data_IF_891754491898
#
_entry.id   IF_891754491898
#
_cell.length_a   1.000
_cell.length_b   1.000
_cell.length_c   1.000
_cell.angle_alpha   90.00
_cell.angle_beta   90.00
_cell.angle_gamma   90.00
#
_symmetry.space_group_name_H-M   'P 1'
#
loop_
_entity.id
_entity.type
_entity.pdbx_description
1 polymer ?
#
# COMPACT_ATOMS: atom_id res chain seq x y z
N UNK A 1 -1.25 -6.15 11.27
CA UNK A 1 -1.19 -4.82 10.96
C UNK A 1 -1.66 -3.90 10.20
N UNK A 2 -1.85 -2.62 10.45
CA UNK A 2 -2.41 -2.53 9.62
C UNK A 2 -1.77 -0.64 9.47
N UNK A 3 -1.78 0.21 8.65
CA UNK A 3 -1.29 1.24 8.52
C UNK A 3 -2.24 2.36 8.36
N UNK A 4 -3.42 2.76 7.81
CA UNK A 4 -4.43 3.55 8.19
C UNK A 4 -3.72 5.03 8.06
N UNK A 5 -2.87 5.05 6.98
CA UNK A 5 -2.79 6.48 6.47
C UNK A 5 -3.21 7.39 5.64
N UNK A 6 -4.50 7.27 4.88
CA UNK A 6 -5.27 7.61 4.08
C UNK A 6 -6.70 7.52 4.66
N UNK A 7 -7.18 6.66 5.72
CA UNK A 7 -8.62 6.57 6.85
C UNK A 7 -8.36 5.87 8.21
N UNK A 8 -8.68 6.71 9.09
CA UNK A 8 -8.51 6.44 10.32
C UNK A 8 -8.66 4.27 10.97
N UNK A 9 -9.57 4.23 10.08
CA UNK A 9 -10.26 3.16 10.58
C UNK A 9 -10.22 2.05 9.74
N UNK A 10 -10.04 2.48 8.55
CA UNK A 10 -10.30 1.63 7.07
C UNK A 10 -9.06 1.56 6.30
N UNK A 11 -9.19 0.70 5.32
CA UNK A 11 -8.17 0.55 4.35
C UNK A 11 -8.46 1.59 2.99
N UNK A 12 -7.70 1.66 1.80
CA UNK A 12 -8.30 2.65 0.87
C UNK A 12 -8.19 1.61 0.14
N UNK A 13 -9.75 1.61 -0.69
CA UNK A 13 -10.18 0.95 -1.53
C UNK A 13 -10.24 1.37 -3.15
N UNK A 14 -9.24 0.42 -3.74
CA UNK A 14 -9.11 1.20 -5.19
C UNK A 14 -9.58 0.43 -6.13
N UNK A 15 -10.24 -0.48 -5.57
CA UNK A 15 -11.72 -0.72 -6.38
C UNK A 15 -13.14 -0.34 -6.30
N UNK A 16 -13.24 0.82 -5.20
CA UNK A 16 -14.22 1.93 -5.14
C UNK A 16 -14.61 2.16 -7.21
N UNK A 17 -16.29 2.09 -6.60
CA UNK A 17 -16.18 2.92 -8.20
C UNK A 17 -16.17 4.26 -8.44
N UNK A 18 -15.59 4.87 -9.33
CA UNK A 18 -15.35 6.53 -9.45
C UNK A 18 -16.78 7.11 -9.58
N UNK A 19 -17.02 8.21 -9.41
CA UNK A 19 -18.24 9.18 -9.77
C UNK A 19 -18.92 9.13 -10.97
N UNK A 20 -19.79 8.80 -11.37
CA UNK A 20 -20.73 8.69 -12.67
C UNK A 20 -20.07 9.82 -13.66
N UNK A 21 -19.73 11.27 -13.46
CA UNK A 21 -19.48 12.10 -13.73
C UNK A 21 -17.98 12.19 -14.20
N UNK A 22 -16.97 11.32 -13.55
CA UNK A 22 -15.69 11.06 -14.21
C UNK A 22 -15.28 11.36 -15.03
N UNK A 23 -15.10 11.04 -16.33
CA UNK A 23 -15.10 11.25 -17.79
C UNK A 23 -15.21 12.85 -18.19
N UNK A 24 -16.66 13.57 -17.77
CA UNK A 24 -16.37 14.74 -17.76
C UNK A 24 -15.72 15.64 -16.94
N UNK A 25 -15.96 15.40 -15.70
CA UNK A 25 -15.20 15.78 -14.76
C UNK A 25 -13.34 16.01 -15.46
N UNK A 26 -12.98 14.66 -15.68
CA UNK A 26 -11.34 14.50 -16.30
C UNK A 26 -11.14 15.12 -17.43
N UNK A 27 -12.01 15.73 -18.17
CA UNK A 27 -11.79 15.88 -19.44
C UNK A 27 -12.25 17.69 -19.31
N UNK A 28 -12.96 17.66 -18.47
CA UNK A 28 -13.26 19.53 -18.12
C UNK A 28 -12.39 20.12 -17.57
N UNK A 29 -11.41 19.36 -16.41
CA UNK A 29 -10.71 19.90 -15.59
C UNK A 29 -8.96 19.61 -15.92
N UNK A 30 -8.98 18.72 -16.90
CA UNK A 30 -7.65 18.53 -17.43
C UNK A 30 -6.80 17.65 -16.71
N UNK A 31 -7.68 16.40 -15.56
CA UNK A 31 -7.34 15.65 -14.64
C UNK A 31 -6.09 15.03 -15.12
N UNK A 32 -6.09 14.84 -16.23
CA UNK A 32 -4.79 13.73 -16.64
C UNK A 32 -3.48 14.16 -16.13
N UNK A 33 -3.59 15.53 -17.04
CA UNK A 33 -1.87 16.80 -16.57
C UNK A 33 -1.75 16.20 -15.05
N UNK A 34 -2.65 16.06 -14.04
CA UNK A 34 -2.28 16.25 -12.57
C UNK A 34 -2.12 14.73 -12.36
N UNK A 35 -2.69 14.02 -13.25
CA UNK A 35 -2.44 12.51 -12.12
C UNK A 35 -1.32 11.79 -13.18
N UNK A 36 -0.64 12.48 -14.54
CA UNK A 36 1.02 12.15 -15.17
C UNK A 36 2.32 12.91 -14.26
N UNK A 37 1.43 14.13 -13.83
CA UNK A 37 2.62 14.69 -12.71
C UNK A 37 2.49 14.15 -11.26
N UNK A 38 1.08 13.61 -10.94
CA UNK A 38 1.62 13.05 -9.59
C UNK A 38 2.41 11.48 -9.75
N UNK A 39 2.09 10.82 -10.76
CA UNK A 39 2.51 9.33 -11.39
C UNK A 39 4.29 9.42 -11.95
N UNK A 40 4.47 10.63 -12.49
CA UNK A 40 6.01 10.31 -13.11
C UNK A 40 6.13 9.06 -14.31
N UNK A 41 5.11 8.60 -14.78
CA UNK A 41 4.94 7.33 -15.57
C UNK A 41 4.70 6.00 -14.79
N UNK A 42 4.54 6.50 -13.38
CA UNK A 42 4.16 5.19 -12.97
C UNK A 42 2.49 4.43 -13.04
N UNK A 43 2.22 3.55 -13.66
CA UNK A 43 1.00 3.59 -13.66
C UNK A 43 0.33 2.87 -12.40
N UNK A 44 0.97 2.33 -11.77
CA UNK A 44 0.01 2.24 -10.08
C UNK A 44 -0.11 3.46 -9.88
N UNK A 45 0.62 4.32 -9.57
CA UNK A 45 0.81 5.92 -9.06
C UNK A 45 -0.43 6.84 -9.37
N UNK A 46 -0.79 6.24 -10.98
CA UNK A 46 -1.69 7.21 -11.65
C UNK A 46 -2.87 6.49 -10.95
N UNK A 47 -2.83 5.35 -11.07
CA UNK A 47 -4.75 4.78 -10.76
C UNK A 47 -4.51 4.91 -9.45
N UNK A 48 -3.79 4.79 -8.28
CA UNK A 48 -4.24 5.80 -7.23
C UNK A 48 -4.55 7.15 -7.03
N UNK A 49 -4.02 7.69 -7.68
CA UNK A 49 -3.93 9.49 -7.50
C UNK A 49 -5.34 9.66 -8.63
N UNK A 50 -5.89 8.83 -9.52
CA UNK A 50 -7.42 9.27 -10.05
C UNK A 50 -8.39 8.85 -8.98
N UNK A 51 -8.31 7.34 -8.67
CA UNK A 51 -8.56 7.02 -7.28
C UNK A 51 -9.23 8.11 -6.30
N UNK A 52 -8.30 8.46 -6.15
CA UNK A 52 -7.95 9.29 -4.62
C UNK A 52 -8.51 10.51 -4.85
N UNK A 53 -8.64 10.95 -5.68
CA UNK A 53 -8.53 12.57 -6.35
C UNK A 53 -10.27 12.76 -6.70
N UNK A 54 -10.82 11.61 -7.33
CA UNK A 54 -12.24 11.52 -7.90
C UNK A 54 -12.90 11.35 -7.26
N UNK A 55 -12.83 10.08 -6.13
CA UNK A 55 -13.59 9.62 -5.01
C UNK A 55 -14.16 10.41 -4.23
N UNK A 56 -13.04 12.14 -4.22
CA UNK A 56 -13.95 13.03 -2.93
C UNK A 56 -13.89 12.63 -1.47
N UNK A 57 -13.69 13.49 -0.57
CA UNK A 57 -14.22 13.02 0.93
C UNK A 57 -15.26 14.16 1.13
N UNK A 58 -15.90 13.60 1.69
CA UNK A 58 -16.96 14.84 2.18
C UNK A 58 -17.11 14.54 3.90
N UNK A 59 -16.29 13.77 4.56
CA UNK A 59 -16.04 13.88 6.12
C UNK A 59 -15.30 14.97 6.13
N UNK A 60 -15.30 15.56 7.07
CA UNK A 60 -14.24 17.39 7.14
C UNK A 60 -12.72 16.28 8.05
N UNK A 61 -13.44 15.36 8.84
CA UNK A 61 -12.36 15.14 10.13
C UNK A 61 -10.89 14.11 8.88
N UNK A 62 -11.31 13.29 8.23
CA UNK A 62 -10.77 12.39 7.10
C UNK A 62 -9.75 13.28 6.13
N UNK A 63 -10.20 14.77 5.60
CA UNK A 63 -9.45 15.21 5.38
C UNK A 63 -8.87 15.99 5.79
N UNK A 64 -9.16 16.52 6.86
CA UNK A 64 -7.65 16.93 7.75
C UNK A 64 -6.92 16.01 8.25
N UNK A 65 -7.17 14.72 8.74
CA UNK A 65 -6.44 13.53 8.58
C UNK A 65 -5.64 12.97 7.56
N UNK A 66 -5.80 13.34 6.34
CA UNK A 66 -5.00 13.25 5.10
C UNK A 66 -3.97 14.20 4.96
N UNK A 67 -4.38 15.13 5.20
CA UNK A 67 -3.98 16.68 5.32
C UNK A 67 -2.09 16.86 6.33
N UNK A 68 -3.05 16.58 7.64
CA UNK A 68 -1.99 16.23 8.56
C UNK A 68 -1.01 15.03 7.85
N UNK A 69 -0.98 14.04 7.81
CA UNK A 69 -0.16 13.03 7.07
C UNK A 69 0.78 13.73 5.78
N UNK A 70 0.07 14.13 5.12
CA UNK A 70 0.58 14.47 4.16
C UNK A 70 1.86 15.70 4.73
N UNK A 71 1.70 16.33 5.35
CA UNK A 71 2.21 17.47 6.00
C UNK A 71 3.61 16.76 6.41
N UNK A 72 3.35 15.88 7.12
CA UNK A 72 4.62 14.70 7.33
C UNK A 72 5.30 14.21 6.55
N UNK A 73 4.81 13.72 5.30
CA UNK A 73 5.32 13.34 4.15
C UNK A 73 6.05 14.80 3.48
N UNK A 74 5.66 15.32 3.59
CA UNK A 74 6.43 16.79 3.15
C UNK A 74 7.24 17.24 3.71
N UNK A 75 7.55 17.25 4.86
CA UNK A 75 8.31 17.11 6.02
C UNK A 75 9.75 16.45 5.63
N UNK A 76 9.49 15.04 5.64
CA UNK A 76 10.09 13.77 5.72
C UNK A 76 10.35 12.92 4.13
N UNK A 77 10.24 13.70 3.00
CA UNK A 77 9.94 12.85 1.91
C UNK A 77 11.37 12.01 1.62
N UNK A 78 12.14 11.62 2.00
CA UNK A 78 13.34 10.79 1.88
C UNK A 78 12.50 9.30 2.44
N UNK A 79 12.04 9.09 3.98
CA UNK A 79 11.91 8.62 4.97
C UNK A 79 10.38 7.55 4.07
N UNK A 80 9.74 8.75 3.91
CA UNK A 80 8.59 8.28 2.80
C UNK A 80 8.66 7.50 1.84
N UNK A 81 9.72 7.90 1.01
CA UNK A 81 9.81 6.92 -0.21
C UNK A 81 10.37 5.49 0.15
N UNK A 82 11.60 5.74 1.19
CA UNK A 82 11.82 4.34 1.77
C UNK A 82 11.00 3.10 2.17
N UNK A 83 10.23 4.12 2.89
CA UNK A 83 9.07 3.35 3.22
C UNK A 83 8.34 2.18 2.52
N UNK A 84 8.18 3.60 1.38
CA UNK A 84 7.38 2.86 -0.13
C UNK A 84 7.93 1.99 -0.80
N UNK A 85 9.29 1.96 -1.32
CA UNK A 85 10.01 1.22 -1.90
C UNK A 85 10.40 -0.36 -0.94
N UNK A 86 10.64 -0.47 0.25
CA UNK A 86 9.99 -1.28 0.97
C UNK A 86 9.16 -2.39 0.69
N UNK A 87 7.75 -1.50 0.61
CA UNK A 87 6.57 -1.78 0.48
C UNK A 87 6.48 -2.37 -1.34
N UNK A 88 7.07 -1.67 -1.85
CA UNK A 88 7.36 -1.98 -3.54
C UNK A 88 7.99 -3.65 -3.46
N UNK A 89 9.00 -3.62 -2.82
CA UNK A 89 10.35 -4.88 -3.16
C UNK A 89 9.35 -5.82 -2.44
N UNK A 90 8.72 -5.66 -1.35
CA UNK A 90 7.68 -6.87 -0.72
C UNK A 90 7.34 -7.52 -2.42
N UNK A 91 6.43 -6.79 -2.68
CA UNK A 91 5.58 -7.21 -3.79
C UNK A 91 6.28 -7.71 -5.19
N UNK A 92 7.62 -7.15 -5.50
CA UNK A 92 8.18 -7.76 -6.64
C UNK A 92 9.24 -9.30 -6.51
N UNK A 93 9.46 -9.36 -4.78
CA UNK A 93 9.82 -10.40 -4.57
C UNK A 93 9.11 -11.75 -4.96
N UNK A 94 8.33 -11.36 -3.90
CA UNK A 94 7.15 -12.26 -4.45
C UNK A 94 6.74 -13.09 -5.67
N UNK A 95 6.50 -11.70 -6.70
CA UNK A 95 6.06 -12.29 -8.47
C UNK A 95 7.55 -13.18 -8.72
N UNK A 96 8.74 -12.61 -8.47
CA UNK A 96 9.49 -13.87 -8.67
C UNK A 96 9.74 -15.42 -8.32
N UNK A 97 8.97 -15.40 -7.20
CA UNK A 97 8.36 -16.62 -6.66
C UNK A 97 7.78 -17.51 -6.88
N UNK A 98 6.24 -16.77 -7.61
CA UNK A 98 4.74 -17.00 -7.78
C UNK A 98 5.15 -18.72 -8.43
N UNK A 99 5.77 -19.03 -8.93
CA UNK A 99 5.77 -20.87 -9.70
C UNK A 99 6.23 -21.82 -8.58
N UNK A 100 6.92 -21.35 -6.89
CA UNK A 100 6.45 -22.11 -6.07
C UNK A 100 5.16 -22.23 -5.44
N UNK A 101 4.35 -21.47 -5.71
CA UNK A 101 2.84 -21.25 -4.98
C UNK A 101 1.86 -21.90 -5.94
N UNK A 102 2.22 -22.07 -7.49
CA UNK A 102 1.64 -22.59 -8.20
C UNK A 102 1.58 -24.36 -8.16
N UNK A 103 2.74 -24.67 -7.40
CA UNK A 103 2.34 -26.05 -7.46
C UNK A 103 1.72 -26.85 -6.42
N UNK A 104 1.34 -28.39 -7.06
CA UNK A 104 0.56 -29.28 -6.28
C UNK A 104 1.35 -29.67 -5.14
N UNK A 105 2.64 -29.71 -4.94
CA UNK A 105 4.00 -30.34 -3.67
C UNK A 105 3.75 -29.46 -2.79
N UNK A 106 3.14 -30.19 -1.51
CA UNK A 106 3.58 -29.52 -0.56
C UNK A 106 4.66 -29.26 0.04
N UNK A 107 5.74 -29.90 0.03
CA UNK A 107 6.85 -29.82 -0.13
C UNK A 107 7.82 -28.27 -0.82
N UNK A 108 7.01 -28.31 -2.36
CA UNK A 108 7.73 -26.58 -2.97
C UNK A 108 7.10 -25.97 -2.75
N UNK A 109 5.71 -25.75 -2.54
CA UNK A 109 4.98 -24.64 -1.67
C UNK A 109 5.61 -24.60 -0.25
N UNK A 110 5.84 -25.39 0.77
CA UNK A 110 6.83 -24.90 1.82
C UNK A 110 7.99 -24.26 1.68
N UNK A 111 8.59 -25.02 0.82
CA UNK A 111 10.03 -24.35 0.26
C UNK A 111 10.02 -22.81 0.06
N UNK A 112 9.08 -22.60 -1.28
CA UNK A 112 8.57 -20.72 -1.45
C UNK A 112 8.41 -20.31 -0.35
N UNK A 113 7.41 -21.00 0.54
CA UNK A 113 7.13 -20.06 1.79
C UNK A 113 8.30 -19.74 2.00
N UNK A 114 8.98 -20.51 2.91
CA UNK A 114 10.32 -19.83 3.93
C UNK A 114 11.06 -18.92 2.70
N UNK A 115 11.24 -19.78 2.05
CA UNK A 115 12.04 -17.90 0.89
C UNK A 115 11.28 -16.49 0.77
N UNK A 116 10.30 -16.56 0.53
CA UNK A 116 9.40 -15.64 0.69
C UNK A 116 9.47 -15.20 2.05
N UNK A 117 8.89 -15.55 3.44
CA UNK A 117 9.19 -15.43 4.43
C UNK A 117 10.21 -14.73 5.01
N UNK A 118 11.37 -15.49 4.35
CA UNK A 118 12.51 -14.77 5.32
C UNK A 118 12.88 -13.43 4.23
N UNK A 119 12.49 -13.10 2.99
CA UNK A 119 12.81 -11.75 2.38
C UNK A 119 11.72 -10.41 3.09
N UNK A 120 10.75 -10.92 3.47
CA UNK A 120 9.57 -10.54 4.47
C UNK A 120 9.97 -9.86 5.44
N UNK A 121 10.38 -10.86 6.27
CA UNK A 121 10.94 -10.41 7.57
C UNK A 121 12.29 -9.39 7.59
N UNK A 122 13.18 -9.92 6.26
CA UNK A 122 14.25 -9.00 6.45
C UNK A 122 13.58 -7.08 5.95
N UNK A 123 12.49 -6.76 5.50
CA UNK A 123 12.13 -6.05 4.71
C UNK A 123 11.12 -5.28 6.14
N UNK A 124 10.14 -6.19 7.20
CA UNK A 124 9.81 -5.87 8.67
C UNK A 124 10.79 -5.76 9.45
N UNK A 125 11.98 -6.11 9.32
CA UNK A 125 12.92 -5.45 9.93
C UNK A 125 13.44 -3.86 9.80
N UNK A 126 13.99 -3.54 7.99
CA UNK A 126 14.19 -2.50 7.92
C UNK A 126 12.95 -1.34 8.06
N UNK A 127 11.58 -1.84 7.94
CA UNK A 127 10.38 -1.01 8.53
C UNK A 127 10.46 -0.61 10.38
N UNK A 128 10.78 -1.84 10.93
CA UNK A 128 11.07 -1.63 12.23
C UNK A 128 11.84 -0.44 12.64
N UNK A 129 13.15 -0.40 11.58
CA UNK A 129 14.71 0.21 12.13
C UNK A 129 14.36 2.06 11.55
N UNK A 130 13.31 2.12 10.89
CA UNK A 130 13.11 3.23 9.98
C UNK A 130 12.16 3.90 11.29
N UNK A 131 11.50 3.06 11.93
CA UNK A 131 11.05 3.36 13.05
C UNK A 131 11.11 4.00 14.24
N UNK A 132 12.31 3.47 14.52
CA UNK A 132 12.89 3.15 15.74
C UNK A 132 13.91 4.78 15.47
N UNK A 133 14.63 4.77 14.35
CA UNK A 133 15.36 6.17 14.25
C UNK A 133 14.11 7.64 13.98
N UNK A 134 13.48 8.00 13.04
CA UNK A 134 12.64 8.50 12.91
C UNK A 134 11.23 8.81 13.24
N UNK A 135 10.71 8.06 13.96
CA UNK A 135 9.24 8.25 14.65
C UNK A 135 9.36 9.71 15.25
N UNK A 136 10.14 10.00 15.79
CA UNK A 136 10.22 11.67 16.32
C UNK A 136 9.92 12.42 15.55
N UNK A 137 10.25 12.84 14.14
CA UNK A 137 10.11 13.29 12.67
C UNK A 137 8.54 13.34 12.65
N UNK A 138 7.69 12.86 12.97
CA UNK A 138 6.33 12.28 12.24
C UNK A 138 5.56 12.84 13.75
N UNK A 139 4.53 13.82 13.55
CA UNK A 139 3.26 14.64 14.11
C UNK A 139 2.57 13.94 14.05
N UNK A 140 1.92 13.28 12.95
CA UNK A 140 0.49 13.07 12.56
C UNK A 140 0.29 11.85 13.13
N UNK A 141 -1.14 11.92 13.86
CA UNK A 141 -1.71 10.75 14.57
C UNK A 141 -1.29 9.63 13.98
N UNK A 142 -1.65 9.28 12.30
CA UNK A 142 -1.55 8.05 11.72
C UNK A 142 0.08 7.73 11.67
N UNK A 143 0.64 8.59 11.34
CA UNK A 143 2.23 8.08 11.34
C UNK A 143 2.77 7.79 12.54
N UNK A 144 2.50 8.74 13.43
CA UNK A 144 2.51 8.03 15.23
C UNK A 144 2.12 7.07 15.66
N UNK A 145 0.89 6.19 14.92
CA UNK A 145 0.17 5.05 15.49
C UNK A 145 0.60 4.08 14.65
N UNK A 146 1.30 4.28 13.16
CA UNK A 146 1.75 3.66 12.73
C UNK A 146 2.89 2.82 12.94
N UNK A 147 4.03 3.74 13.28
CA UNK A 147 5.51 3.93 14.14
C UNK A 147 5.02 2.93 15.16
N UNK A 148 4.11 3.21 16.52
CA UNK A 148 3.85 2.59 17.56
C UNK A 148 3.05 1.10 17.40
N UNK A 149 2.68 0.88 16.51
CA UNK A 149 2.71 -0.46 15.88
C UNK A 149 3.22 -1.38 15.31
N UNK A 150 4.73 -1.05 14.46
CA UNK A 150 5.69 -1.56 14.08
C UNK A 150 5.98 -1.94 15.15
N UNK A 151 6.42 -0.90 16.44
CA UNK A 151 7.31 -0.42 17.75
C UNK A 151 6.83 -2.07 18.45
N UNK A 152 5.52 -2.35 18.71
CA UNK A 152 4.83 -3.22 19.49
C UNK A 152 4.59 -4.39 18.80
N UNK A 153 4.65 -4.86 17.28
CA UNK A 153 3.93 -5.57 16.72
C UNK A 153 5.44 -6.76 16.49
N UNK A 154 6.83 -5.91 16.24
CA UNK A 154 7.76 -6.40 15.32
C UNK A 154 9.02 -5.94 16.66
N UNK A 155 8.76 -6.93 17.83
CA UNK A 155 9.88 -7.21 18.44
C UNK A 155 11.32 -7.99 18.24
N UNK A 156 12.40 -7.53 18.80
CA UNK A 156 13.74 -8.70 18.73
C UNK A 156 13.14 -10.08 19.01
N UNK A 157 12.36 -10.16 20.18
CA UNK A 157 12.02 -11.30 20.27
C UNK A 157 11.19 -12.26 19.35
N UNK A 158 10.28 -11.22 18.57
CA UNK A 158 9.60 -11.88 17.55
C UNK A 158 10.38 -12.81 16.16
N UNK A 159 11.38 -11.37 16.03
CA UNK A 159 12.36 -11.36 14.57
C UNK A 159 12.86 -13.31 14.96
N UNK A 160 13.92 -13.13 16.31
CA UNK A 160 14.25 -14.27 16.83
C UNK A 160 13.76 -15.68 16.55
N UNK A 161 12.17 -15.75 16.74
CA UNK A 161 11.81 -16.91 17.17
C UNK A 161 11.52 -17.50 15.50
N UNK A 162 10.44 -16.13 14.77
CA UNK A 162 10.43 -16.31 13.03
C UNK A 162 11.52 -17.02 12.59
N UNK A 163 12.82 -16.57 12.68
CA UNK A 163 14.20 -16.64 12.41
C UNK A 163 14.13 -18.37 12.42
N UNK A 164 13.90 -18.25 13.75
CA UNK A 164 13.85 -19.90 14.16
C UNK A 164 13.32 -21.07 14.00
N UNK A 165 12.20 -20.55 13.43
CA UNK A 165 11.07 -21.67 12.97
C UNK A 165 11.17 -21.67 11.40
N UNK A 166 11.77 -20.63 10.90
CA UNK A 166 11.85 -20.63 9.13
C UNK A 166 12.98 -21.73 9.23
N UNK A 167 14.27 -21.46 10.02
CA UNK A 167 15.09 -22.41 9.82
C UNK A 167 15.08 -23.85 10.19
N UNK A 168 14.24 -24.22 11.38
CA UNK A 168 13.63 -25.72 11.86
C UNK A 168 12.75 -26.59 10.39
N UNK A 169 12.11 -24.90 9.69
CA UNK A 169 11.30 -25.98 8.69
C UNK A 169 12.03 -26.62 7.34
N UNK A 170 13.24 -25.83 7.49
CA UNK A 170 14.31 -26.45 5.73
C UNK A 170 14.37 -27.73 6.69
N UNK A 171 14.14 -28.32 7.71
CA UNK A 171 14.80 -29.66 7.46
C UNK A 171 15.60 -30.39 6.91
N UNK A 172 16.53 -29.72 7.20
CA UNK A 172 18.01 -30.27 6.85
C UNK A 172 18.21 -31.62 7.04
N UNK A 173 18.22 -31.84 8.56
CA UNK A 173 18.54 -33.02 9.63
C UNK A 173 17.40 -34.70 9.17
N UNK A 174 16.70 -34.28 8.09
CA UNK A 174 15.09 -34.94 7.85
C UNK A 174 14.42 -34.51 8.12
N UNK A 175 12.98 -35.50 8.29
CA UNK A 175 11.51 -35.00 8.44
C UNK A 175 11.08 -36.03 9.61
N UNK A 176 10.41 -35.68 10.33
CA UNK A 176 10.34 -37.06 11.68
C UNK A 176 8.43 -36.57 11.62
N UNK A 177 7.83 -37.88 11.27
CA UNK A 177 6.55 -38.07 11.10
C UNK A 177 6.01 -39.18 11.82
N UNK A 178 4.72 -39.06 12.36
CA UNK A 178 3.69 -39.91 12.84
C UNK A 178 2.80 -40.28 11.58
N UNK A 179 2.38 -41.44 11.79
CA UNK A 179 1.12 -41.78 10.79
C UNK A 179 0.05 -42.95 11.99
N UNK A 180 -1.03 -42.88 11.36
CA UNK A 180 -1.81 -44.42 12.39
C UNK A 180 -2.01 -45.32 11.16
N UNK A 181 -1.88 -46.87 11.15
CA UNK A 181 -2.52 -47.19 10.22
C UNK A 181 -4.18 -47.57 9.95
N UNK A 182 -4.57 -47.31 9.10
CA UNK A 182 -5.68 -47.37 8.51
C UNK A 182 -5.60 -48.61 8.18
N UNK A 183 -7.14 -48.63 7.18
CA UNK A 183 -8.15 -50.07 6.31
C UNK A 183 -6.79 -50.50 4.98
N UNK A 184 -6.59 -51.66 5.22
CA UNK A 184 -5.25 -52.01 4.58
C UNK A 184 -4.08 -52.03 4.24
N UNK A 185 -3.86 -51.47 6.03
CA UNK A 185 -2.52 -50.91 6.47
C UNK A 185 -1.90 -50.14 5.32
N UNK A 186 -2.94 -48.86 5.02
CA UNK A 186 -2.42 -47.65 4.42
C UNK A 186 -2.17 -46.73 5.48
N UNK A 187 -1.45 -46.29 5.61
CA UNK A 187 -0.86 -44.78 6.92
C UNK A 187 -1.93 -43.50 6.16
N UNK A 188 -2.90 -43.29 7.47
CA UNK A 188 -3.85 -42.26 8.04
C UNK A 188 -3.44 -41.04 9.04
N UNK A 189 -3.39 -40.49 9.00
CA UNK A 189 -3.19 -39.26 10.35
C UNK A 189 -2.10 -39.24 10.01
N UNK A 190 -1.07 -38.38 9.07
CA UNK A 190 0.18 -37.69 9.17
C UNK A 190 0.05 -37.05 10.03
N UNK A 191 0.92 -36.82 10.92
CA UNK A 191 1.78 -35.81 12.08
C UNK A 191 3.21 -35.53 11.77
N UNK A 192 3.19 -33.86 11.48
CA UNK A 192 4.75 -33.53 11.98
C UNK A 192 5.10 -33.77 13.04
N UNK A 193 6.47 -34.32 13.33
CA UNK A 193 6.62 -34.18 14.77
C UNK A 193 8.34 -33.40 15.11
N UNK A 194 7.94 -32.79 16.16
CA UNK A 194 9.44 -32.13 16.29
C UNK A 194 10.38 -33.26 16.62
N UNK A 195 11.55 -32.89 16.24
CA UNK A 195 12.44 -33.81 16.38
C UNK A 195 12.74 -33.84 17.71
N UNK A 196 13.41 -34.81 18.67
CA UNK A 196 13.59 -35.27 19.95
C UNK A 196 15.15 -34.03 19.86
N UNK A 197 14.85 -33.60 20.83
CA UNK A 197 15.95 -32.64 21.55
C UNK A 197 17.27 -33.21 22.03
N UNK A 198 18.37 -33.45 21.37
CA UNK A 198 19.49 -34.08 21.30
C UNK A 198 20.02 -33.77 22.47
N UNK A 199 19.81 -33.12 23.68
CA UNK A 199 20.24 -32.77 24.98
C UNK A 199 19.83 -33.85 26.05
N UNK A 200 19.69 -34.78 25.77
CA UNK A 200 19.05 -36.22 26.80
C UNK A 200 20.41 -36.23 27.22
N UNK A 201 21.12 -36.37 27.48
CA UNK A 201 22.22 -36.72 28.26
C UNK A 201 22.53 -38.06 28.17
N UNK A 202 24.35 -38.37 27.78
CA UNK A 202 24.46 -39.76 27.31
C UNK A 202 24.40 -40.85 28.02
N UNK A 203 24.18 -40.63 29.02
CA UNK A 203 23.80 -41.69 30.48
C UNK A 203 22.38 -42.17 30.11
N UNK A 204 21.17 -40.97 29.84
CA UNK A 204 19.93 -41.68 29.41
C UNK A 204 19.75 -42.42 28.35
N UNK A 205 20.30 -42.42 27.72
CA UNK A 205 20.18 -42.83 26.08
C UNK A 205 21.08 -44.54 26.42
N UNK A 206 21.95 -44.76 27.28
CA UNK A 206 22.26 -46.01 27.41
C UNK A 206 21.64 -46.89 28.45
N UNK A 207 20.59 -46.05 29.07
CA UNK A 207 19.51 -47.27 30.05
C UNK A 207 18.48 -47.71 29.63
N UNK A 208 17.85 -46.28 28.62
CA UNK A 208 16.82 -46.42 27.86
C UNK A 208 16.11 -47.42 27.32
N UNK A 209 15.32 -48.71 27.38
CA UNK A 209 15.01 -49.36 26.37
C UNK A 209 14.80 -49.05 24.82
N UNK A 210 15.69 -49.56 24.27
CA UNK A 210 15.40 -49.04 22.98
C UNK A 210 14.12 -49.31 21.70
N UNK A 211 13.00 -48.83 20.91
CA UNK A 211 11.71 -49.50 20.72
C UNK A 211 12.73 -50.37 19.55
N UNK A 212 12.72 -51.22 18.66
CA UNK A 212 12.49 -51.78 17.59
C UNK A 212 12.59 -50.48 16.44
N UNK A 213 13.55 -50.34 16.23
CA UNK A 213 13.97 -49.20 15.05
C UNK A 213 14.06 -50.07 13.36
N UNK A 214 13.40 -50.15 12.76
CA UNK A 214 13.57 -50.39 11.43
C UNK A 214 14.11 -49.37 10.54
N UNK A 215 15.21 -50.16 10.20
CA UNK A 215 15.29 -48.80 8.75
C UNK A 215 15.45 -49.48 7.73
N UNK A 216 15.10 -48.80 6.24
CA UNK A 216 15.38 -48.90 5.01
C UNK A 216 16.17 -47.89 4.16
N UNK A 217 16.66 -47.93 3.35
CA UNK A 217 17.52 -47.15 2.53
C UNK A 217 16.93 -47.61 0.89
N UNK A 218 16.19 -46.44 0.06
CA UNK A 218 16.22 -46.48 -0.95
C UNK A 218 17.41 -46.74 -1.63
N UNK A 219 17.42 -47.61 -2.93
CA UNK A 219 18.78 -46.97 -3.64
C UNK A 219 19.16 -46.00 -4.89
N UNK A 220 19.59 -45.36 -4.83
CA UNK A 220 19.89 -44.25 -5.64
C UNK A 220 19.19 -43.91 -7.11
N UNK A 221 18.99 -45.11 -8.06
CA UNK A 221 17.82 -45.13 -9.09
C UNK A 221 17.22 -45.95 -8.71
N UNK A 222 16.07 -46.21 -8.07
CA UNK A 222 14.79 -46.09 -7.20
C UNK A 222 14.20 -45.45 -7.65
N UNK A 223 13.64 -44.90 -8.26
CA UNK A 223 12.47 -43.51 -8.75
C UNK A 223 10.95 -44.16 -8.01
N UNK A 224 10.89 -45.00 -7.66
CA UNK A 224 9.72 -45.29 -7.36
C UNK A 224 9.55 -45.29 -5.62
N UNK A 225 10.43 -45.82 -5.46
CA UNK A 225 10.80 -45.65 -3.87
C UNK A 225 11.25 -44.32 -3.55
N UNK A 226 11.76 -43.62 -4.37
CA UNK A 226 12.29 -42.10 -4.41
C UNK A 226 10.82 -41.22 -4.07
N UNK A 227 10.03 -41.42 -4.82
CA UNK A 227 8.50 -40.96 -5.15
C UNK A 227 7.94 -41.26 -4.01
N UNK A 228 7.38 -42.36 -3.75
CA UNK A 228 6.47 -42.86 -2.72
C UNK A 228 6.85 -42.45 -1.52
N UNK A 229 8.29 -41.88 -0.90
CA UNK A 229 8.95 -41.35 0.43
C UNK A 229 8.40 -39.64 -0.04
N UNK A 230 8.74 -39.29 -0.90
CA UNK A 230 8.29 -38.16 -1.29
C UNK A 230 7.09 -37.99 -1.00
N UNK A 231 5.58 -38.12 -1.50
CA UNK A 231 4.50 -38.43 -1.28
C UNK A 231 4.13 -38.48 0.27
N UNK A 232 4.58 -39.43 0.87
CA UNK A 232 4.84 -39.42 2.22
C UNK A 232 5.17 -38.55 2.92
N UNK A 233 5.95 -37.45 2.66
CA UNK A 233 6.64 -36.49 3.21
C UNK A 233 5.62 -35.65 2.97
N UNK A 234 5.52 -35.25 1.90
CA UNK A 234 4.29 -34.43 1.06
C UNK A 234 2.99 -34.58 2.04
N UNK A 235 2.46 -35.54 2.38
CA UNK A 235 1.37 -35.64 3.38
C UNK A 235 1.70 -35.18 5.06
N UNK A 236 2.80 -35.59 5.50
CA UNK A 236 3.43 -35.51 6.24
C UNK A 236 2.91 -33.46 7.11
N UNK A 237 3.85 -32.88 6.03
CA UNK A 237 4.17 -31.39 5.91
C UNK A 237 3.11 -30.61 5.13
N UNK A 238 2.04 -31.15 4.76
CA UNK A 238 0.98 -30.75 4.10
C UNK A 238 0.38 -29.30 5.22
N UNK A 239 0.02 -29.90 6.16
CA UNK A 239 -0.50 -28.70 7.11
C UNK A 239 0.38 -27.80 7.64
N UNK A 240 2.03 -27.51 7.51
CA UNK A 240 2.49 -26.43 7.62
C UNK A 240 2.80 -25.46 6.50
N UNK A 241 2.49 -26.34 5.26
CA UNK A 241 3.64 -25.94 4.07
C UNK A 241 2.00 -24.77 3.67
N UNK A 242 0.99 -24.98 3.94
CA UNK A 242 -0.56 -24.03 3.87
C UNK A 242 -0.41 -23.06 5.30
N UNK A 243 -0.26 -23.65 6.33
CA UNK A 243 0.27 -22.79 7.17
C UNK A 243 0.90 -21.20 6.72
N UNK A 244 2.18 -22.28 6.56
CA UNK A 244 3.38 -20.88 5.84
C UNK A 244 2.93 -20.41 4.37
N UNK A 245 2.15 -20.45 3.61
CA UNK A 245 1.47 -19.81 2.74
C UNK A 245 0.78 -18.74 3.05
N UNK A 246 -0.35 -19.17 3.81
CA UNK A 246 -1.13 -18.40 4.54
C UNK A 246 -0.59 -16.96 5.15
N UNK A 247 0.43 -17.72 6.20
CA UNK A 247 1.24 -16.20 6.39
C UNK A 247 1.89 -15.52 5.67
N UNK A 248 2.69 -16.35 4.57
CA UNK A 248 2.75 -15.29 3.23
C UNK A 248 1.59 -14.56 2.53
N UNK A 249 1.18 -14.51 2.68
CA UNK A 249 -0.39 -14.15 1.83
C UNK A 249 -0.47 -13.05 3.48
N UNK A 250 -0.56 -13.12 4.06
CA UNK A 250 -0.67 -12.22 5.08
C UNK A 250 0.07 -10.90 5.39
N UNK A 251 1.88 -11.54 5.06
CA UNK A 251 2.24 -10.39 5.21
C UNK A 251 2.37 -9.70 3.90
N UNK A 252 2.15 -10.14 2.56
CA UNK A 252 1.70 -9.56 1.55
C UNK A 252 0.69 -8.79 1.56
N UNK A 253 -0.29 -9.11 2.20
CA UNK A 253 -1.44 -7.95 2.34
C UNK A 253 -0.70 -6.65 3.34
N UNK A 254 -0.42 -6.93 3.47
CA UNK A 254 0.23 -5.68 5.10
C UNK A 254 1.02 -5.12 3.94
N UNK A 255 1.88 -5.68 2.89
CA UNK A 255 2.96 -4.36 2.23
C UNK A 255 1.85 -3.78 1.16
N UNK A 256 0.82 -4.86 0.43
CA UNK A 256 -0.13 -4.38 -0.72
C UNK A 256 -1.22 -2.94 -0.20
N UNK A 257 -1.00 -3.45 1.29
CA UNK A 257 -1.86 -2.13 1.92
C UNK A 257 -0.81 -1.16 2.18
N UNK A 258 -0.18 -0.96 2.75
CA UNK A 258 0.90 -0.13 2.67
C UNK A 258 1.51 0.89 1.52
N UNK A 259 1.67 -0.70 0.95
CA UNK A 259 2.16 0.55 -0.85
C UNK A 259 0.79 1.22 -1.43
N UNK A 260 -0.09 0.45 -1.69
CA UNK A 260 -1.80 1.40 -2.35
C UNK A 260 -1.43 2.68 -1.07
N UNK A 261 -1.89 2.72 -0.04
CA UNK A 261 -1.78 4.01 0.48
C UNK A 261 -0.77 5.28 0.96
N UNK A 262 0.32 4.94 0.65
CA UNK A 262 1.82 5.28 0.62
C UNK A 262 1.70 6.18 -0.93
N UNK A 263 1.32 5.11 -1.64
CA UNK A 263 1.26 5.77 -3.37
C UNK A 263 0.65 7.18 -3.47
N UNK A 264 -0.47 7.09 -2.88
CA UNK A 264 -1.08 8.40 -3.05
C UNK A 264 0.09 9.58 -2.15
N UNK A 265 0.33 9.82 -1.47
CA UNK A 265 1.10 10.38 -1.28
C UNK A 265 2.34 11.03 -1.44
N UNK A 266 3.33 9.41 -1.94
CA UNK A 266 4.37 9.64 -2.90
C UNK A 266 3.95 10.87 -4.16
N UNK A 267 2.69 10.36 -4.80
CA UNK A 267 1.86 11.17 -6.01
C UNK A 267 2.10 12.73 -5.59
N UNK A 268 1.67 12.84 -4.31
CA UNK A 268 1.89 14.07 -3.97
C UNK A 268 3.25 14.73 -3.69
N UNK A 269 4.17 14.19 -3.02
CA UNK A 269 5.64 14.21 -3.29
C UNK A 269 6.35 14.59 -4.70
N UNK A 270 5.66 13.87 -5.87
CA UNK A 270 6.06 13.89 -6.97
C UNK A 270 5.17 15.23 -7.77
N UNK A 271 4.27 15.62 -7.29
CA UNK A 271 3.71 16.80 -7.65
C UNK A 271 4.30 18.33 -7.18
N UNK A 272 4.05 18.32 -5.51
CA UNK A 272 4.88 19.28 -4.94
C UNK A 272 6.71 19.45 -5.81
N UNK A 273 7.41 18.72 -5.81
CA UNK A 273 8.10 19.22 -6.34
C UNK A 273 8.59 19.23 -7.44
N UNK A 274 7.83 19.15 -8.48
CA UNK A 274 7.70 20.01 -9.68
C UNK A 274 7.01 21.54 -9.18
N UNK A 275 5.80 21.32 -8.60
CA UNK A 275 5.49 23.03 -8.06
C UNK A 275 7.03 23.85 -7.49
N UNK A 276 7.08 23.32 -6.42
CA UNK A 276 8.04 23.81 -6.13
C UNK A 276 9.51 24.30 -6.71
N UNK A 277 10.01 23.51 -8.19
CA UNK A 277 10.68 23.51 -9.29
C UNK A 277 10.14 24.94 -9.84
N UNK A 278 8.93 25.35 -9.94
CA UNK A 278 8.82 26.32 -10.49
C UNK A 278 8.26 27.34 -9.88
N UNK A 279 8.76 27.36 -8.60
CA UNK A 279 9.03 28.58 -7.48
C UNK A 279 7.26 28.77 -7.22
N UNK A 280 6.29 28.04 -7.48
CA UNK A 280 4.76 27.99 -7.46
C UNK A 280 4.04 27.78 -5.97
N UNK A 281 3.35 28.45 -5.34
CA UNK A 281 2.56 28.58 -3.91
C UNK A 281 2.27 27.36 -3.31
N UNK A 282 2.08 26.74 -2.27
CA UNK A 282 1.24 25.73 -2.12
C UNK A 282 0.81 25.88 -0.66
N UNK A 283 -0.38 25.48 -0.37
CA UNK A 283 -1.38 25.92 0.88
C UNK A 283 -2.14 24.65 1.08
N UNK A 284 -1.76 24.53 2.88
CA UNK A 284 -3.15 23.26 3.18
C UNK A 284 -4.26 24.09 3.08
N UNK A 285 -5.68 23.56 2.11
CA UNK A 285 -6.66 24.35 2.18
C UNK A 285 -7.36 24.40 3.85
N UNK A 286 -8.37 25.42 4.28
CA UNK A 286 -8.89 25.17 5.08
C UNK A 286 -10.45 24.43 4.53
N UNK A 287 -10.36 23.21 5.03
CA UNK A 287 -11.94 22.90 4.46
C UNK A 287 -13.10 23.39 6.04
N UNK A 288 -14.24 23.71 5.49
CA UNK A 288 -15.48 23.91 5.88
C UNK A 288 -16.65 23.29 5.82
N UNK A 289 -17.19 22.78 7.01
CA UNK A 289 -18.42 22.35 6.45
C UNK A 289 -19.48 22.92 6.13
N UNK A 290 -20.99 22.70 6.01
CA UNK A 290 -21.64 23.31 4.80
C UNK A 290 -22.95 24.38 5.55
N UNK A 291 -22.82 24.65 6.59
CA UNK A 291 -23.62 25.38 7.65
C UNK A 291 -23.48 27.10 7.21
N UNK A 292 -21.86 27.51 7.05
CA UNK A 292 -21.89 28.54 6.47
C UNK A 292 -20.65 29.04 5.46
N UNK A 293 -21.35 29.69 4.10
CA UNK A 293 -21.18 29.86 2.71
C UNK A 293 -19.81 30.70 2.62
N UNK A 294 -18.75 30.08 2.38
CA UNK A 294 -17.16 30.26 2.07
C UNK A 294 -16.47 29.17 1.69
N UNK A 295 -15.86 30.61 0.43
CA UNK A 295 -15.08 30.21 -0.52
C UNK A 295 -14.54 31.64 -0.40
N UNK A 296 -12.80 31.70 -0.29
CA UNK A 296 -11.99 32.43 -0.61
C UNK A 296 -10.57 31.69 -0.78
N UNK A 297 -9.87 32.36 -1.38
CA UNK A 297 -8.67 32.16 -1.63
C UNK A 297 -7.55 33.41 -2.21
N UNK A 298 -6.08 33.62 -1.78
CA UNK A 298 -5.60 34.09 -2.21
C UNK A 298 -4.06 33.44 -3.62
N UNK A 299 -3.67 34.13 -4.59
CA UNK A 299 -2.85 33.28 -5.35
C UNK A 299 -3.43 32.12 -6.23
N UNK A 300 -4.66 32.17 -6.19
CA UNK A 300 -4.93 30.83 -6.86
C UNK A 300 -4.59 30.37 -8.06
N UNK A 301 -3.85 29.51 -8.42
CA UNK A 301 -3.34 29.43 -10.08
C UNK A 301 -4.06 28.04 -10.68
N UNK A 302 -3.78 27.91 -12.08
CA UNK A 302 -4.39 26.32 -12.56
C UNK A 302 -2.89 25.74 -12.72
N UNK A 303 -3.12 24.83 -11.92
CA UNK A 303 -1.76 23.50 -11.54
C UNK A 303 -1.86 22.56 -13.04
N UNK A 304 -2.87 22.66 -13.70
CA UNK A 304 -2.69 21.77 -15.15
C UNK A 304 -2.03 22.38 -15.93
N UNK A 305 -2.53 23.75 -15.88
CA UNK A 305 -1.57 25.08 -17.15
C UNK A 305 -0.04 25.07 -16.85
N UNK A 306 0.24 25.43 -15.53
CA UNK A 306 1.69 25.59 -14.87
C UNK A 306 2.49 24.05 -15.38
N UNK A 307 1.85 22.85 -15.06
CA UNK A 307 2.74 21.61 -15.43
C UNK A 307 2.64 21.50 -17.08
N UNK A 308 1.68 22.07 -17.78
CA UNK A 308 2.00 22.13 -19.13
C UNK A 308 2.64 23.17 -19.91
N UNK A 309 2.82 23.97 -19.63
CA UNK A 309 3.92 25.45 -19.74
C UNK A 309 5.19 25.09 -19.46
N UNK A 310 5.18 24.10 -17.97
CA UNK A 310 6.18 24.20 -17.42
C UNK A 310 7.33 25.88 -16.68
N UNK A 311 6.19 26.52 -16.78
CA UNK A 311 6.33 27.67 -15.90
C UNK A 311 5.51 28.54 -14.78
N UNK A 312 5.98 29.69 -14.09
CA UNK A 312 4.49 29.97 -13.35
C UNK A 312 3.36 30.24 -13.94
N UNK A 313 2.62 30.71 -13.21
CA UNK A 313 1.32 31.25 -13.90
C UNK A 313 0.81 32.02 -12.75
N UNK A 314 -0.03 32.89 -13.78
CA UNK A 314 -0.26 34.07 -12.53
C UNK A 314 -1.89 33.59 -11.64
N UNK A 315 -1.35 34.05 -10.13
CA UNK A 315 -2.89 33.68 -9.38
C UNK A 315 -3.66 34.55 -9.49
N UNK A 316 -4.74 33.97 -8.91
CA UNK A 316 -6.12 35.20 -8.66
C UNK A 316 -7.14 35.23 -7.55
N UNK A 317 -6.98 36.40 -7.32
CA UNK A 317 -7.49 36.06 -5.98
C UNK A 317 -9.31 35.74 -6.00
N UNK A 318 -9.73 35.86 -4.58
CA UNK A 318 -11.18 35.83 -4.79
C UNK A 318 -11.82 35.90 -3.30
N UNK A 319 -13.27 36.97 -3.03
CA UNK A 319 -13.49 36.71 -1.98
C UNK A 319 -15.35 36.87 -2.45
N UNK A 320 -15.40 35.32 -2.02
CA UNK A 320 -16.66 34.72 -2.59
C UNK A 320 -17.80 34.28 -1.11
N UNK A 321 -17.42 34.81 0.02
CA UNK A 321 -17.94 34.63 1.37
C UNK A 321 -19.10 35.00 1.31
N UNK A 322 -20.05 34.21 1.28
CA UNK A 322 -21.45 34.67 1.53
C UNK A 322 -22.47 34.50 0.48
N UNK A 323 -21.86 34.21 -1.24
CA UNK A 323 -21.98 34.56 -2.36
C UNK A 323 -22.32 32.88 -2.96
N UNK A 324 -23.65 32.90 -3.63
CA UNK A 324 -24.03 32.06 -3.86
C UNK A 324 -23.85 31.71 -5.64
N UNK A 325 -23.85 32.73 -6.23
CA UNK A 325 -23.21 33.01 -7.67
C UNK A 325 -22.16 33.66 -7.69
N UNK A 326 -21.14 33.51 -8.74
CA UNK A 326 -20.23 34.11 -9.52
C UNK A 326 -20.47 34.19 -10.72
N UNK A 327 -20.46 35.71 -11.25
CA UNK A 327 -20.69 35.70 -12.60
C UNK A 327 -19.82 36.65 -13.02
N UNK A 328 -18.28 35.69 -14.06
CA UNK A 328 -17.19 36.51 -14.41
C UNK A 328 -17.10 36.57 -15.72
N UNK A 329 -17.16 37.70 -15.82
CA UNK A 329 -17.19 38.70 -17.59
C UNK A 329 -15.64 39.19 -18.23
N UNK A 330 -15.73 39.20 -19.58
CA UNK A 330 -14.38 39.74 -19.70
C UNK A 330 -13.95 39.25 -20.82
N UNK A 331 -13.25 39.73 -22.04
CA UNK A 331 -12.93 39.65 -23.26
C UNK A 331 -12.66 37.69 -23.71
N UNK A 332 -13.11 37.34 -24.77
CA UNK A 332 -12.35 36.00 -24.87
C UNK A 332 -10.63 36.23 -24.78
N UNK A 333 -10.38 34.71 -24.60
CA UNK A 333 -8.81 34.88 -24.07
C UNK A 333 -8.17 35.58 -23.18
N UNK A 334 -9.30 35.82 -21.96
CA UNK A 334 -8.91 36.12 -20.95
C UNK A 334 -8.68 35.41 -19.90
N UNK A 335 -8.68 34.64 -20.27
CA UNK A 335 -8.09 33.47 -18.80
C UNK A 335 -9.80 32.58 -18.18
N UNK A 336 -10.40 32.97 -18.38
CA UNK A 336 -11.99 32.85 -17.59
C UNK A 336 -12.21 31.53 -17.53
N UNK A 337 -11.63 30.25 -18.71
CA UNK A 337 -12.01 29.03 -18.49
C UNK A 337 -11.08 28.44 -17.78
N UNK A 338 -9.46 28.81 -17.70
CA UNK A 338 -8.69 28.46 -17.05
C UNK A 338 -8.45 28.95 -15.49
N UNK A 339 -9.30 30.19 -15.44
CA UNK A 339 -9.70 30.28 -13.84
C UNK A 339 -10.88 29.59 -13.33
N UNK A 340 -12.21 29.38 -14.04
CA UNK A 340 -12.66 27.99 -13.35
C UNK A 340 -12.00 26.76 -13.48
N UNK A 341 -11.67 26.28 -13.82
CA UNK A 341 -10.60 25.16 -14.05
C UNK A 341 -10.27 25.04 -12.25
N UNK A 342 -9.52 25.94 -12.08
CA UNK A 342 -8.06 26.10 -11.44
C UNK A 342 -8.93 25.85 -10.00
N UNK A 343 -10.61 26.83 -9.73
CA UNK A 343 -11.19 26.45 -8.77
C UNK A 343 -11.77 25.02 -8.41
N UNK A 344 -12.09 24.39 -9.32
CA UNK A 344 -12.86 23.01 -9.65
C UNK A 344 -11.39 21.97 -9.13
N UNK A 345 -9.92 22.17 -9.95
CA UNK A 345 -9.24 21.03 -9.69
C UNK A 345 -8.69 21.42 -8.10
N UNK A 346 -8.63 22.95 -7.40
CA UNK A 346 -8.25 22.87 -5.71
C UNK A 346 -9.20 22.36 -5.27
N UNK A 347 -10.41 22.18 -5.31
CA UNK A 347 -12.03 21.76 -4.64
C UNK A 347 -11.31 20.31 -4.29
N UNK A 348 -11.15 19.37 -5.72
CA UNK A 348 -11.09 18.10 -6.01
C UNK A 348 -10.14 18.33 -4.78
N UNK A 349 -8.82 18.90 -5.27
CA UNK A 349 -7.56 18.31 -4.42
C UNK A 349 -7.73 18.64 -2.75
N UNK A 350 -8.38 19.92 -2.50
CA UNK A 350 -9.09 19.71 -0.85
C UNK A 350 -9.68 18.69 0.17
N UNK A 351 -10.64 18.50 -0.85
CA UNK A 351 -11.32 17.59 -0.56
C UNK A 351 -10.78 15.77 -0.41
N UNK A 352 -9.71 15.84 -1.48
CA UNK A 352 -8.86 14.48 -1.51
C UNK A 352 -7.68 14.66 -0.07
N UNK A 353 -7.52 15.67 0.46
CA UNK A 353 -6.61 15.78 1.58
C UNK A 353 -5.28 16.46 0.74
N UNK A 354 -5.46 16.81 -0.12
CA UNK A 354 -4.14 17.42 -0.75
C UNK A 354 -3.88 18.90 -0.08
N UNK A 355 -2.72 19.55 -0.62
CA UNK A 355 -2.51 21.07 -0.69
C UNK A 355 -2.96 21.72 -1.48
N UNK A 356 -3.51 23.06 -1.63
CA UNK A 356 -3.84 23.99 -2.74
C UNK A 356 -2.99 24.72 -4.01
N UNK A 357 -2.84 24.62 -4.96
CA UNK A 357 -1.96 26.07 -5.77
C UNK A 357 -2.83 27.14 -5.57
N UNK A 358 -2.62 27.46 -4.60
CA UNK A 358 -2.60 28.64 -3.58
C UNK A 358 -2.22 29.45 -2.23
N UNK A 359 -1.55 30.56 -2.64
CA UNK A 359 -1.39 31.13 -1.45
C UNK A 359 -1.98 30.96 -0.25
N UNK A 360 -3.31 31.30 -0.46
CA UNK A 360 -4.40 30.34 0.70
C UNK A 360 -5.86 29.59 0.04
N UNK A 361 -6.15 28.95 0.54
CA UNK A 361 -7.42 28.47 0.15
C UNK A 361 -8.59 27.87 1.18
N UNK A 362 -9.93 28.73 1.02
CA UNK A 362 -10.77 28.21 1.77
C UNK A 362 -12.06 28.23 1.67
N UNK A 363 -12.63 26.59 1.37
CA UNK A 363 -14.20 26.39 1.27
C UNK A 363 -14.50 25.44 1.60
N UNK A 364 -16.09 25.65 1.33
CA UNK A 364 -17.23 24.51 2.43
C UNK A 364 -17.02 23.26 1.41
N UNK A 365 -16.60 22.38 1.80
CA UNK A 365 -17.21 21.01 1.26
C UNK A 365 -18.06 20.46 0.76
N UNK A 366 -18.00 20.30 -0.33
CA UNK A 366 -19.36 19.90 -1.36
C UNK A 366 -19.30 18.69 -1.42
N UNK A 367 -20.90 18.42 -1.86
CA UNK A 367 -21.40 16.74 -1.79
C UNK A 367 -21.28 16.29 -3.56
N UNK A 368 -20.66 17.16 -4.23
CA UNK A 368 -20.38 17.20 -5.40
C UNK A 368 -19.80 18.27 -6.50
N UNK A 369 -18.92 17.81 -7.31
CA UNK A 369 -18.59 18.60 -7.90
C UNK A 369 -19.05 18.60 -9.80
N UNK A 370 -19.59 19.98 -10.34
CA UNK A 370 -20.30 19.61 -11.95
C UNK A 370 -20.03 20.81 -12.77
N UNK A 371 -18.92 20.50 -14.15
CA UNK A 371 -18.47 20.93 -14.98
C UNK A 371 -19.83 21.37 -16.09
N UNK A 372 -19.57 22.42 -16.92
CA UNK A 372 -19.90 22.32 -17.88
C UNK A 372 -19.30 23.76 -18.79
N UNK A 373 -18.34 23.27 -19.90
CA UNK A 373 -17.69 23.88 -20.54
C UNK A 373 -18.59 23.76 -22.32
N UNK A 374 -18.03 24.73 -22.23
CA UNK A 374 -18.38 24.77 -24.21
C UNK A 374 -17.75 23.69 -25.01
N UNK A 375 -18.40 22.79 -25.24
CA UNK A 375 -18.02 21.63 -26.25
C UNK A 375 -17.60 22.25 -27.75
N UNK A 376 -16.89 22.08 -28.32
CA UNK A 376 -16.78 22.53 -29.95
C UNK A 376 -17.92 21.11 -30.33
N UNK A 377 -18.94 21.61 -31.21
CA UNK A 377 -19.95 20.57 -31.26
C UNK A 377 -19.54 19.28 -32.49
N UNK A 378 -20.11 18.25 -31.78
CA UNK A 378 -19.38 17.15 -32.51
C UNK A 378 -20.25 16.86 -33.77
N UNK A 379 -18.90 17.28 -34.84
CA UNK A 379 -18.74 17.19 -36.19
C UNK A 379 -19.76 15.49 -36.57
N UNK A 380 -19.89 15.21 -35.90
CA UNK A 380 -20.27 13.70 -36.35
C UNK A 380 -21.89 13.75 -35.60
N UNK A 381 -22.66 14.77 -35.11
CA UNK A 381 -23.87 14.57 -34.90
C UNK A 381 -24.51 15.59 -36.44
N UNK A 382 -24.51 14.86 -37.04
CA UNK A 382 -25.43 14.96 -38.36
C UNK A 382 -26.87 14.84 -37.84
#
# INVERSE_FOLDING_TARGET
MKAFLMYRDQDFDLQRLLPWNEAALTQDLELNTLFDAMALGDKFLFEVAKHAVLSGLEDLNTILYRQDILRDCLGNPSIIREIYDIAVGALEVEKKHYWCFSSRYPSSILHGSIEVLQMFVGMLKRLRNIADEHAKEFESEGFTTFFAMLKKELGEEYFAEVQRHLRELKFRDGVLISTELGKGYKGTNYVLRKPHDKKQGWVKRIFAQKPSVYTFYIAPRDEAGARALSELRDRGINLVANALAQSTDHIRSFFNMLRTELAFYVGCLNLHRQLAQMGEPISFPLPLASWERKHNFQGLFDVCLALTMNQSIVGNDVNADNKHLVIITGANQGGKSTFLRSIGLSQLMMQCGMFAPAESFCANICDGLFTHYKREEDPTMK
#
